data_IF_416899235865
#
_entry.id   IF_416899235865
#
_cell.length_a   1.000
_cell.length_b   1.000
_cell.length_c   1.000
_cell.angle_alpha   90.00
_cell.angle_beta   90.00
_cell.angle_gamma   90.00
#
_symmetry.space_group_name_H-M   'P 1'
#
loop_
_entity.id
_entity.type
_entity.pdbx_description
1 polymer ?
#
# COMPACT_ATOMS: atom_id res chain seq x y z
N UNK A 1 -7.39 9.43 11.20
CA UNK A 1 -9.00 8.71 10.75
C UNK A 1 -9.72 7.93 11.85
N UNK A 2 -10.94 8.22 12.46
CA UNK A 2 -10.96 7.42 13.75
C UNK A 2 -12.05 6.58 12.74
N UNK A 3 -12.23 5.08 14.21
CA UNK A 3 -13.51 4.44 13.41
C UNK A 3 -14.62 4.65 13.23
N UNK A 4 -15.62 5.40 13.14
CA UNK A 4 -16.65 5.92 12.47
C UNK A 4 -16.50 6.47 11.13
N UNK A 5 -15.23 7.19 10.67
CA UNK A 5 -14.34 7.83 9.56
C UNK A 5 -14.13 6.25 8.22
N UNK A 6 -13.72 5.10 9.20
CA UNK A 6 -13.16 3.89 8.60
C UNK A 6 -14.59 3.15 8.39
N UNK A 7 -15.27 3.21 8.99
CA UNK A 7 -16.50 2.13 8.78
C UNK A 7 -17.44 3.51 7.65
N UNK A 8 -17.60 4.79 7.63
CA UNK A 8 -18.56 5.12 6.74
C UNK A 8 -17.40 5.17 5.34
N UNK A 9 -16.36 4.75 5.58
CA UNK A 9 -15.74 4.70 3.98
C UNK A 9 -15.84 3.38 3.37
N UNK A 10 -16.30 2.23 4.65
CA UNK A 10 -16.54 0.65 3.79
C UNK A 10 -18.08 0.19 4.53
N UNK A 11 -18.97 0.43 4.75
CA UNK A 11 -20.46 0.09 5.76
C UNK A 11 -20.19 -1.75 5.58
N UNK A 12 -20.63 -1.54 4.40
CA UNK A 12 -20.96 -3.33 3.81
C UNK A 12 -19.39 -4.38 3.92
N UNK A 13 -18.16 -3.37 3.73
CA UNK A 13 -17.03 -4.39 4.43
C UNK A 13 -17.39 -4.65 5.88
N UNK A 14 -17.54 -4.42 6.55
CA UNK A 14 -17.81 -4.72 8.06
C UNK A 14 -18.94 -5.28 8.62
N UNK A 15 -20.15 -5.14 7.67
CA UNK A 15 -21.25 -5.76 8.28
C UNK A 15 -21.44 -7.18 7.58
N UNK A 16 -20.54 -7.69 6.53
CA UNK A 16 -21.38 -8.53 5.95
C UNK A 16 -19.76 -9.64 6.24
N UNK A 17 -18.85 -9.73 7.33
CA UNK A 17 -17.74 -10.58 7.70
C UNK A 17 -17.16 -10.90 8.72
N UNK A 18 -18.34 -10.71 10.27
CA UNK A 18 -18.04 -10.24 11.50
C UNK A 18 -16.38 -10.03 11.76
N UNK A 19 -16.11 -8.95 11.06
CA UNK A 19 -15.02 -8.44 11.49
C UNK A 19 -15.05 -7.14 12.66
N UNK A 20 -14.23 -7.96 13.61
CA UNK A 20 -13.52 -7.32 14.78
C UNK A 20 -12.66 -6.20 14.33
N UNK A 21 -12.54 -4.95 14.87
CA UNK A 21 -11.63 -3.88 14.74
C UNK A 21 -11.74 -2.90 15.46
N UNK A 22 -10.14 -2.61 15.94
CA UNK A 22 -10.10 -1.45 16.81
C UNK A 22 -8.93 -0.68 16.33
N UNK A 23 -8.92 0.54 16.02
CA UNK A 23 -8.04 1.75 16.23
C UNK A 23 -7.49 1.41 16.83
N UNK A 24 -5.75 1.86 16.63
CA UNK A 24 -4.76 1.87 17.76
C UNK A 24 -3.66 3.20 17.04
N UNK A 25 -2.96 3.69 18.03
CA UNK A 25 -2.66 5.47 18.12
C UNK A 25 -1.43 4.92 16.70
N UNK A 26 -1.43 6.38 16.33
CA UNK A 26 -0.67 6.37 14.90
C UNK A 26 -1.55 6.10 13.93
N UNK A 27 -2.91 6.51 13.62
CA UNK A 27 -3.31 5.37 12.20
C UNK A 27 -2.78 4.40 11.73
N UNK A 28 -3.12 3.19 13.45
CA UNK A 28 -2.86 2.01 12.65
C UNK A 28 -4.62 1.52 13.39
N UNK A 29 -4.77 0.36 13.06
CA UNK A 29 -5.65 -0.56 12.83
C UNK A 29 -5.82 -2.03 13.17
N UNK A 30 -6.07 -3.02 14.26
CA UNK A 30 -6.06 -4.03 14.36
C UNK A 30 -7.29 -4.71 14.15
N UNK A 31 -7.47 -5.96 13.37
CA UNK A 31 -8.60 -6.68 12.90
C UNK A 31 -8.11 -7.98 13.32
N UNK A 32 -9.79 -9.07 13.74
CA UNK A 32 -9.78 -9.86 14.23
C UNK A 32 -10.62 -10.57 13.51
N UNK A 33 -10.49 -11.76 12.75
CA UNK A 33 -11.44 -12.01 11.63
C UNK A 33 -11.55 -13.71 12.13
N UNK A 34 -12.49 -14.13 11.24
CA UNK A 34 -12.95 -15.65 11.04
C UNK A 34 -11.77 -16.36 9.62
N UNK A 35 -12.30 -15.31 8.24
CA UNK A 35 -11.72 -15.50 6.70
C UNK A 35 -10.72 -14.96 6.76
N UNK A 36 -9.57 -15.12 6.20
CA UNK A 36 -8.10 -14.33 5.81
C UNK A 36 -8.65 -13.75 4.60
N UNK A 37 -8.80 -14.37 3.79
CA UNK A 37 -8.89 -14.30 2.22
C UNK A 37 -9.55 -12.95 1.89
N UNK A 38 -11.36 -13.08 2.44
CA UNK A 38 -12.20 -11.98 2.44
C UNK A 38 -11.67 -10.58 3.06
N UNK A 39 -10.87 -10.67 4.17
CA UNK A 39 -10.06 -9.42 4.43
C UNK A 39 -9.41 -8.78 3.55
N UNK A 40 -7.85 -9.66 3.18
CA UNK A 40 -7.16 -8.78 2.11
C UNK A 40 -7.60 -8.19 0.93
N UNK A 41 -8.38 -9.19 0.30
CA UNK A 41 -9.59 -7.78 -0.09
C UNK A 41 -10.39 -6.67 0.31
N UNK A 42 -10.90 -7.17 1.60
CA UNK A 42 -11.54 -5.68 1.95
C UNK A 42 -10.31 -4.66 2.22
N UNK A 43 -9.64 -5.07 2.83
CA UNK A 43 -7.89 -3.88 3.50
C UNK A 43 -8.14 -3.36 1.77
N UNK A 44 -7.69 -4.51 0.86
CA UNK A 44 -7.13 -3.71 -0.05
C UNK A 44 -8.11 -2.50 -0.85
N UNK A 45 -9.42 -3.09 -0.72
CA UNK A 45 -10.36 -1.82 -1.73
C UNK A 45 -10.51 -0.64 -0.48
N UNK A 46 -10.65 -0.56 0.92
CA UNK A 46 -10.06 0.55 1.68
C UNK A 46 -9.46 1.39 1.64
N UNK A 47 -7.95 0.63 1.88
CA UNK A 47 -6.63 1.36 1.23
C UNK A 47 -6.58 1.90 -0.34
N UNK A 48 -7.60 1.13 -1.32
CA UNK A 48 -7.23 1.77 -2.77
C UNK A 48 -8.72 2.96 -2.81
N UNK A 49 -9.60 3.60 -1.63
CA UNK A 49 -10.10 4.41 -1.21
C UNK A 49 -9.53 5.45 -0.81
N UNK A 50 -8.69 5.13 0.13
CA UNK A 50 -7.74 6.40 0.78
C UNK A 50 -6.43 6.58 -0.11
N UNK A 51 -5.51 5.85 -1.33
CA UNK A 51 -4.36 6.11 -1.80
C UNK A 51 -4.80 5.52 -3.02
N UNK A 52 -5.21 6.22 -3.81
CA UNK A 52 -6.35 6.18 -5.18
C UNK A 52 -4.66 5.08 -6.42
N UNK A 53 -5.87 4.32 -6.91
CA UNK A 53 -4.62 3.03 -7.72
C UNK A 53 -4.10 3.65 -9.24
N UNK A 54 -4.04 4.47 -9.60
CA UNK A 54 -3.37 5.56 -10.40
C UNK A 54 -2.09 5.92 -9.91
N UNK A 55 -1.34 5.69 -8.80
CA UNK A 55 -0.48 5.93 -8.20
C UNK A 55 0.45 5.00 -7.47
N UNK A 56 0.15 3.35 -8.65
CA UNK A 56 1.20 2.15 -8.22
C UNK A 56 2.29 2.23 -9.31
N UNK A 57 3.47 1.33 -8.72
CA UNK A 57 4.25 0.96 -9.67
C UNK A 57 5.02 -0.50 -9.00
N UNK A 58 4.73 -1.81 -9.98
CA UNK A 58 5.15 -3.20 -9.54
C UNK A 58 6.57 -3.07 -10.32
N UNK A 59 7.49 -3.78 -9.06
CA UNK A 59 8.50 -4.12 -9.27
C UNK A 59 9.12 -5.43 -8.96
N UNK A 60 9.92 -6.58 -9.27
CA UNK A 60 10.42 -7.87 -8.89
C UNK A 60 11.31 -7.33 -7.22
N UNK A 61 11.51 -8.65 -6.90
CA UNK A 61 12.16 -8.94 -5.81
C UNK A 61 13.45 -7.45 -5.94
N UNK A 62 14.47 -7.59 -7.02
CA UNK A 62 16.01 -7.06 -6.65
C UNK A 62 15.49 -5.53 -7.29
N UNK A 63 14.47 -5.18 -7.96
CA UNK A 63 14.30 -3.95 -8.40
C UNK A 63 13.84 -2.90 -7.54
N UNK A 64 12.63 -3.83 -6.63
CA UNK A 64 12.29 -3.72 -5.51
C UNK A 64 13.33 -3.04 -4.45
N UNK A 65 14.04 -3.33 -3.80
CA UNK A 65 15.42 -3.62 -3.07
C UNK A 65 16.36 -1.96 -3.65
N UNK A 66 16.18 -1.46 -4.93
CA UNK A 66 16.84 -0.81 -5.61
C UNK A 66 16.12 1.14 -4.97
N UNK A 67 14.19 0.76 -5.50
CA UNK A 67 13.84 1.73 -5.85
C UNK A 67 13.27 2.13 -3.84
N UNK A 68 13.11 1.28 -3.29
CA UNK A 68 12.55 1.58 -1.70
C UNK A 68 14.26 2.03 -0.93
N UNK A 69 15.33 1.75 -1.07
CA UNK A 69 16.64 2.59 -1.04
C UNK A 69 16.70 4.13 -1.41
N UNK A 70 16.08 4.24 -2.61
CA UNK A 70 16.73 5.46 -3.00
C UNK A 70 15.45 5.87 -2.68
N UNK A 71 14.12 5.73 -2.83
CA UNK A 71 13.29 6.53 -1.99
C UNK A 71 13.17 6.88 -0.35
N UNK A 72 13.81 5.90 0.56
CA UNK A 72 14.25 6.17 1.88
C UNK A 72 15.76 7.47 1.53
N UNK A 73 16.61 7.79 0.67
CA UNK A 73 17.54 8.20 0.47
C UNK A 73 17.50 9.75 -0.01
N UNK A 74 15.88 10.15 -0.49
CA UNK A 74 15.53 10.68 -0.90
C UNK A 74 14.43 11.20 -0.46
N UNK A 75 14.05 10.57 0.70
CA UNK A 75 12.88 10.93 1.83
C UNK A 75 11.40 10.78 0.93
N UNK A 76 11.08 10.19 -0.15
CA UNK A 76 10.07 9.82 -0.56
C UNK A 76 9.47 8.96 0.02
N UNK A 77 8.28 9.53 0.35
CA UNK A 77 7.03 8.61 1.25
C UNK A 77 6.36 7.81 0.23
N UNK A 78 6.22 6.18 0.78
CA UNK A 78 5.84 5.12 0.12
C UNK A 78 5.14 4.35 0.91
N UNK A 79 4.53 3.50 0.63
CA UNK A 79 3.76 2.09 1.03
C UNK A 79 3.98 0.78 0.50
N UNK A 80 4.36 -0.28 0.68
CA UNK A 80 4.81 -1.73 -0.22
C UNK A 80 3.34 -2.36 0.38
N UNK A 81 2.73 -3.03 -0.60
CA UNK A 81 1.29 -3.29 -0.37
C UNK A 81 1.17 -4.90 -0.77
N UNK A 82 1.52 -5.02 -1.78
CA UNK A 82 0.77 -6.39 -2.86
C UNK A 82 2.06 -7.14 -3.42
N UNK A 83 2.31 -8.52 -3.16
CA UNK A 83 3.09 -9.83 -3.77
C UNK A 83 2.08 -9.96 -4.58
N UNK A 84 2.43 -9.70 -6.03
CA UNK A 84 1.52 -10.43 -6.86
C UNK A 84 2.25 -11.38 -7.90
N UNK A 85 2.69 -12.63 -7.36
CA UNK A 85 3.11 -13.68 -7.86
C UNK A 85 4.80 -13.55 -7.73
N UNK A 86 5.45 -12.80 -8.48
CA UNK A 86 7.04 -12.23 -8.07
C UNK A 86 7.24 -11.06 -8.14
N UNK A 87 6.30 -10.05 -8.29
CA UNK A 87 6.31 -8.86 -7.62
C UNK A 87 5.68 -7.79 -6.41
N UNK A 88 6.58 -6.80 -6.35
CA UNK A 88 5.74 -5.88 -5.46
C UNK A 88 5.21 -4.29 -5.36
N UNK A 89 4.00 -4.15 -5.32
CA UNK A 89 3.27 -3.02 -5.58
C UNK A 89 3.69 -2.06 -5.12
N UNK A 90 4.83 -1.49 -5.00
CA UNK A 90 4.75 0.16 -4.39
C UNK A 90 3.98 1.16 -4.57
N UNK A 91 3.59 1.94 -3.60
CA UNK A 91 2.47 3.10 -3.98
C UNK A 91 3.47 4.14 -3.45
N UNK A 92 4.05 4.89 -4.28
CA UNK A 92 4.45 6.29 -3.69
C UNK A 92 4.10 7.22 -3.37
N UNK A 93 4.56 8.46 -3.29
CA UNK A 93 4.28 9.68 -3.66
C UNK A 93 4.06 10.00 -4.75
N UNK A 94 3.19 9.41 -5.78
CA UNK A 94 3.43 9.95 -7.20
C UNK A 94 2.73 11.05 -7.68
N UNK A 95 3.20 12.25 -8.61
CA UNK A 95 3.57 13.44 -8.83
C UNK A 95 4.41 14.10 -8.79
N UNK A 96 5.22 13.28 -7.59
CA UNK A 96 6.47 13.90 -7.41
C UNK A 96 7.28 13.83 -8.61
N UNK A 97 7.94 14.43 -9.51
CA UNK A 97 9.24 14.23 -10.74
C UNK A 97 10.22 13.48 -10.18
N UNK A 98 10.44 13.61 -8.87
CA UNK A 98 11.78 13.30 -8.42
C UNK A 98 11.41 11.65 -7.77
N UNK A 99 10.07 11.27 -7.85
CA UNK A 99 9.59 9.58 -7.95
C UNK A 99 10.15 8.88 -9.16
N UNK A 100 9.23 9.56 -9.88
CA UNK A 100 9.20 9.30 -11.38
C UNK A 100 11.02 9.19 -11.75
N UNK A 101 11.94 10.19 -11.58
CA UNK A 101 13.43 10.14 -11.62
C UNK A 101 14.13 8.89 -11.08
N UNK A 102 13.67 8.51 -9.77
CA UNK A 102 14.19 7.74 -8.84
C UNK A 102 13.90 6.42 -9.29
N UNK A 103 12.72 6.19 -9.94
CA UNK A 103 12.45 4.73 -10.84
C UNK A 103 13.20 4.22 -11.96
N UNK A 104 13.42 5.44 -12.67
CA UNK A 104 13.99 5.52 -14.06
C UNK A 104 16.02 4.89 -13.63
N UNK A 105 16.08 5.67 -12.36
CA UNK A 105 17.49 5.31 -12.06
C UNK A 105 18.12 4.15 -11.94
N UNK A 106 17.04 3.43 -11.08
CA UNK A 106 17.26 2.41 -10.30
C UNK A 106 16.87 0.84 -11.24
N UNK A 107 15.88 1.23 -12.61
CA UNK A 107 16.28 0.58 -13.58
C UNK A 107 17.33 0.38 -14.43
N UNK A 108 17.93 1.85 -14.68
CA UNK A 108 19.69 1.87 -15.42
C UNK A 108 20.75 1.29 -14.06
N UNK A 109 20.56 0.96 -12.85
CA UNK A 109 21.30 0.58 -12.29
C UNK A 109 21.02 -1.13 -12.00
N UNK A 110 19.92 -1.49 -12.30
CA UNK A 110 19.78 -2.70 -12.41
C UNK A 110 20.13 -3.88 -13.54
N UNK A 111 20.14 -2.86 -14.98
CA UNK A 111 20.74 -3.42 -15.84
C UNK A 111 22.59 -3.02 -16.25
N UNK A 112 22.99 -2.31 -15.45
CA UNK A 112 24.68 -2.01 -15.08
C UNK A 112 25.53 -3.55 -13.89
#
# INVERSE_FOLDING_TARGET
MGDEGLHQLAPDAFDDAGIWYKQLPGSRFEFKLKDKRKVENVIGQLYQKIVPTYRSVSFGPEMEAIVLRKFNENSIKYDVRQFQGDRWVVWGEADSSKAKMLVSEAKKELIA
#
